data_IF_049857032088
#
_entry.id   IF_049857032088
#
_cell.length_a   1.000
_cell.length_b   1.000
_cell.length_c   1.000
_cell.angle_alpha   90.00
_cell.angle_beta   90.00
_cell.angle_gamma   90.00
#
_symmetry.space_group_name_H-M   'P 1'
#
loop_
_entity.id
_entity.type
_entity.pdbx_description
1 polymer ?
#
# COMPACT_ATOMS: atom_id res chain seq x y z
N UNK A 1 -33.52 22.40 -33.66
CA UNK A 1 -31.83 22.31 -32.54
C UNK A 1 -30.76 22.99 -33.01
N UNK A 2 -30.27 23.67 -32.46
CA UNK A 2 -28.79 24.42 -32.77
C UNK A 2 -27.68 23.62 -32.23
N UNK A 3 -26.45 23.29 -33.15
CA UNK A 3 -25.52 22.38 -33.12
C UNK A 3 -24.67 23.02 -32.23
N UNK A 4 -24.88 24.45 -31.58
CA UNK A 4 -23.81 25.40 -30.98
C UNK A 4 -24.42 24.53 -29.55
N UNK A 5 -25.33 24.35 -29.06
CA UNK A 5 -26.03 24.20 -27.80
C UNK A 5 -25.47 23.14 -27.34
N UNK A 6 -25.01 21.92 -28.23
CA UNK A 6 -24.58 20.55 -27.81
C UNK A 6 -23.25 20.75 -27.80
N UNK A 7 -22.18 21.57 -28.81
CA UNK A 7 -20.74 21.82 -28.65
C UNK A 7 -20.68 22.21 -26.88
N UNK A 8 -21.28 23.30 -26.66
CA UNK A 8 -21.82 23.97 -24.94
C UNK A 8 -21.83 22.25 -24.08
N UNK A 9 -22.66 21.71 -23.97
CA UNK A 9 -23.00 20.73 -23.54
C UNK A 9 -22.03 19.75 -23.44
N UNK A 10 -21.45 19.34 -24.17
CA UNK A 10 -19.82 18.70 -24.33
C UNK A 10 -18.90 19.21 -23.57
N UNK A 11 -18.45 20.83 -23.58
CA UNK A 11 -17.77 20.96 -23.34
C UNK A 11 -17.48 21.22 -21.64
N UNK A 12 -19.01 21.71 -21.06
CA UNK A 12 -19.24 21.02 -19.83
C UNK A 12 -19.21 19.94 -19.25
N UNK A 13 -19.67 18.75 -19.96
CA UNK A 13 -19.51 17.32 -19.57
C UNK A 13 -18.04 17.23 -19.45
N UNK A 14 -16.90 17.31 -20.34
CA UNK A 14 -15.22 17.31 -20.41
C UNK A 14 -15.00 18.46 -19.12
N UNK A 15 -15.17 19.43 -18.92
CA UNK A 15 -14.60 19.74 -17.74
C UNK A 15 -15.25 19.65 -16.42
N UNK A 16 -16.22 19.06 -16.13
CA UNK A 16 -16.85 17.96 -15.12
C UNK A 16 -16.48 16.76 -14.70
N UNK A 17 -16.36 15.94 -16.03
CA UNK A 17 -15.17 15.19 -15.62
C UNK A 17 -13.78 15.48 -15.20
N UNK A 18 -13.02 16.52 -16.10
CA UNK A 18 -11.73 16.70 -15.17
C UNK A 18 -11.79 17.17 -13.99
N UNK A 19 -12.93 18.20 -13.64
CA UNK A 19 -13.05 18.66 -12.13
C UNK A 19 -13.21 16.91 -11.34
N UNK A 20 -13.62 16.30 -11.61
CA UNK A 20 -14.54 15.10 -11.08
C UNK A 20 -12.78 13.58 -10.65
N UNK A 21 -12.45 13.89 -11.92
CA UNK A 21 -10.77 13.53 -11.71
C UNK A 21 -9.83 13.97 -10.92
N UNK A 22 -9.71 15.38 -10.95
CA UNK A 22 -8.66 16.13 -10.29
C UNK A 22 -9.21 15.55 -8.39
N UNK A 23 -10.64 15.77 -8.21
CA UNK A 23 -11.42 15.94 -6.94
C UNK A 23 -11.33 14.55 -6.80
N UNK A 24 -11.32 13.12 -7.47
CA UNK A 24 -11.03 11.72 -6.84
C UNK A 24 -9.15 11.66 -6.78
N UNK A 25 -8.28 12.42 -7.43
CA UNK A 25 -6.99 11.95 -7.43
C UNK A 25 -6.37 12.80 -5.78
N UNK A 26 -7.22 13.63 -5.50
CA UNK A 26 -7.06 14.04 -4.24
C UNK A 26 -7.11 13.15 -2.62
N UNK A 27 -6.75 11.41 -3.05
CA UNK A 27 -6.85 10.83 -1.93
C UNK A 27 -5.09 10.98 -1.25
N UNK A 28 -5.35 11.66 -0.44
CA UNK A 28 -4.39 11.63 1.03
C UNK A 28 -2.55 10.86 0.99
N UNK A 29 -2.13 11.71 -0.23
CA UNK A 29 -0.51 11.64 -0.50
C UNK A 29 -0.11 11.91 0.81
N UNK A 30 0.61 10.50 1.05
CA UNK A 30 1.41 10.33 1.95
C UNK A 30 2.74 12.04 2.32
N UNK A 31 2.54 12.43 2.84
CA UNK A 31 3.50 13.70 3.72
C UNK A 31 4.82 13.28 4.21
N UNK A 32 5.77 13.26 3.86
CA UNK A 32 7.00 13.60 4.26
C UNK A 32 7.43 14.78 5.04
N UNK A 33 7.75 14.76 6.15
CA UNK A 33 8.10 15.69 7.21
C UNK A 33 9.24 16.43 7.03
N UNK A 34 10.16 17.47 7.32
CA UNK A 34 11.13 17.94 6.81
C UNK A 34 12.30 17.11 8.02
N UNK A 35 11.77 16.39 9.18
CA UNK A 35 12.43 15.52 9.70
C UNK A 35 12.96 13.91 9.02
N UNK A 36 12.54 13.98 7.69
CA UNK A 36 12.59 12.42 6.78
C UNK A 36 11.47 11.61 7.80
N UNK A 37 10.57 12.07 8.21
CA UNK A 37 9.80 10.84 9.09
C UNK A 37 8.68 11.09 7.72
N UNK A 38 7.23 9.80 7.82
CA UNK A 38 6.81 9.48 6.68
C UNK A 38 5.39 9.91 7.71
N UNK A 39 4.48 10.73 7.35
CA UNK A 39 3.18 10.86 7.70
C UNK A 39 1.99 10.35 6.95
N UNK A 40 1.27 9.22 7.30
CA UNK A 40 0.05 9.07 6.86
C UNK A 40 -0.94 9.58 7.40
N UNK A 41 -2.26 9.71 6.47
CA UNK A 41 -3.43 9.73 7.39
C UNK A 41 -4.61 8.59 6.38
N UNK A 42 -5.15 8.34 7.06
CA UNK A 42 -6.24 7.27 7.45
C UNK A 42 -7.23 7.30 5.93
N UNK A 43 -7.66 6.79 5.10
CA UNK A 43 -8.40 6.28 4.10
C UNK A 43 -9.91 6.60 4.68
N UNK A 44 -11.06 7.04 3.79
CA UNK A 44 -12.30 6.82 4.45
C UNK A 44 -12.84 5.73 4.88
N UNK A 45 -12.03 4.27 4.79
CA UNK A 45 -11.83 2.82 5.30
C UNK A 45 -11.73 2.92 6.47
N UNK A 46 -10.60 4.28 7.06
CA UNK A 46 -9.99 4.09 8.11
C UNK A 46 -8.30 3.35 8.28
N UNK A 47 -7.87 2.74 6.98
CA UNK A 47 -6.79 2.61 6.63
C UNK A 47 -6.09 2.83 6.38
N UNK A 48 -4.78 2.89 6.55
CA UNK A 48 -3.34 3.68 6.17
C UNK A 48 -2.78 2.86 4.83
N UNK A 49 -2.79 3.45 3.44
CA UNK A 49 -2.09 2.99 2.26
C UNK A 49 -1.25 4.00 1.62
N UNK A 50 -0.58 3.54 0.90
CA UNK A 50 0.74 4.43 0.18
C UNK A 50 1.11 3.25 -0.75
N UNK A 51 1.94 3.81 -1.67
CA UNK A 51 2.33 3.53 -3.23
C UNK A 51 3.68 3.38 -2.03
N UNK A 52 4.39 2.54 -2.69
CA UNK A 52 5.68 1.59 -2.08
C UNK A 52 6.60 1.30 -2.98
N UNK A 53 7.64 0.49 -3.42
CA UNK A 53 8.25 -0.67 -4.09
C UNK A 53 8.84 -1.19 -3.01
N UNK A 54 8.84 -2.94 -3.83
CA UNK A 54 9.74 -4.19 -4.05
C UNK A 54 10.28 -4.39 -4.66
N UNK A 55 11.77 -4.57 -4.33
CA UNK A 55 12.44 -4.64 -5.00
C UNK A 55 13.07 -3.62 -6.52
N UNK A 56 12.50 -2.76 -6.04
CA UNK A 56 12.66 -1.37 -7.22
C UNK A 56 11.20 -1.34 -7.82
N UNK A 57 10.29 -2.16 -7.92
CA UNK A 57 8.97 -2.52 -8.70
C UNK A 57 7.93 -1.55 -7.73
N UNK A 58 6.91 -1.30 -8.44
CA UNK A 58 6.33 0.21 -7.79
C UNK A 58 4.71 -0.96 -6.73
N UNK A 59 4.64 -0.56 -5.97
CA UNK A 59 2.98 -1.34 -5.51
C UNK A 59 2.34 -0.53 -4.47
N UNK A 60 1.22 -1.22 -3.94
CA UNK A 60 0.22 -0.32 -3.49
C UNK A 60 0.37 -1.07 -1.92
N UNK A 61 0.76 -0.79 -1.37
CA UNK A 61 0.86 -1.31 0.36
C UNK A 61 -0.17 -0.80 1.21
N UNK A 62 -0.58 -1.75 2.48
CA UNK A 62 -1.61 -1.56 2.84
C UNK A 62 -1.26 -1.57 4.56
N UNK A 63 -1.02 -0.82 5.56
CA UNK A 63 -0.60 -1.03 6.71
C UNK A 63 -1.29 -2.32 7.79
N UNK A 64 -1.12 -3.08 8.45
CA UNK A 64 -1.88 -4.03 9.04
C UNK A 64 -0.88 -4.37 10.07
N UNK A 65 -1.20 -4.12 11.26
CA UNK A 65 -0.79 -4.20 12.60
C UNK A 65 -0.67 -5.53 13.09
N UNK A 66 -2.17 -6.28 12.01
CA UNK A 66 -2.65 -7.41 12.91
C UNK A 66 -1.61 -8.95 12.62
N UNK A 67 -1.45 -8.57 10.81
CA UNK A 67 -0.57 -9.53 10.35
C UNK A 67 0.95 -9.18 10.48
N UNK A 68 1.15 -10.68 11.13
CA UNK A 68 2.54 -11.01 11.53
C UNK A 68 3.78 -10.59 10.84
N UNK A 69 3.74 -10.97 9.36
CA UNK A 69 4.66 -10.50 8.25
C UNK A 69 4.07 -9.99 6.78
N UNK A 70 4.82 -9.18 6.44
CA UNK A 70 4.74 -8.81 5.00
C UNK A 70 3.97 -9.89 4.16
N UNK A 71 3.14 -9.75 3.45
CA UNK A 71 1.62 -10.57 2.83
C UNK A 71 1.55 -9.70 1.30
N UNK A 72 2.10 -10.57 0.33
CA UNK A 72 1.79 -10.55 -0.91
C UNK A 72 1.12 -11.45 -1.80
N UNK A 73 -0.56 -10.80 -2.65
CA UNK A 73 -1.20 -11.67 -3.13
C UNK A 73 -0.07 -12.42 -4.03
N UNK A 74 -0.20 -13.65 -4.61
CA UNK A 74 0.03 -14.26 -5.30
C UNK A 74 0.70 -14.15 -7.06
N UNK A 75 -0.66 -13.08 -7.68
CA UNK A 75 -0.43 -12.71 -8.94
C UNK A 75 -0.14 -11.38 -8.80
N UNK A 76 0.50 -10.51 -7.34
CA UNK A 76 1.12 -8.99 -7.33
C UNK A 76 2.52 -9.60 -7.19
N UNK A 77 2.63 -11.16 -6.31
CA UNK A 77 4.43 -11.36 -6.62
C UNK A 77 4.99 -11.95 -7.75
N UNK A 78 3.86 -12.67 -8.57
CA UNK A 78 3.63 -13.34 -10.41
C UNK A 78 4.54 -11.80 -10.99
N UNK A 79 3.26 -10.83 -10.87
CA UNK A 79 3.68 -9.35 -11.93
C UNK A 79 5.26 -8.69 -11.16
N UNK A 80 5.54 -9.12 -10.34
CA UNK A 80 6.72 -8.60 -9.87
C UNK A 80 8.02 -9.10 -9.53
N UNK A 81 7.56 -10.31 -10.60
CA UNK A 81 8.85 -11.32 -10.24
C UNK A 81 9.54 -11.97 -8.61
N UNK A 82 8.71 -11.81 -7.60
CA UNK A 82 8.93 -12.79 -6.91
C UNK A 82 8.91 -14.24 -6.70
N UNK A 83 9.66 -14.79 -6.49
CA UNK A 83 10.50 -16.46 -6.26
C UNK A 83 9.32 -16.92 -4.95
N UNK A 84 9.32 -17.49 -4.71
CA UNK A 84 8.94 -18.64 -3.53
C UNK A 84 9.74 -19.20 -3.22
N UNK A 85 10.41 -19.41 -2.15
CA UNK A 85 11.28 -20.18 -1.48
C UNK A 85 10.56 -21.41 -0.53
N UNK A 86 9.21 -21.61 -0.77
CA UNK A 86 8.98 -22.57 0.36
C UNK A 86 7.53 -22.59 0.38
N UNK A 87 6.97 -23.43 1.19
CA UNK A 87 5.76 -23.25 1.74
C UNK A 87 5.21 -23.42 3.11
N UNK A 88 4.56 -22.58 4.17
CA UNK A 88 4.08 -22.39 5.23
C UNK A 88 2.71 -22.52 5.40
N UNK A 89 2.39 -23.32 6.34
CA UNK A 89 0.93 -22.77 6.52
C UNK A 89 0.82 -21.62 8.20
N UNK A 90 -0.35 -20.41 7.77
CA UNK A 90 -0.51 -19.93 8.59
C UNK A 90 -2.04 -19.60 9.41
N UNK A 91 -1.72 -19.17 10.58
CA UNK A 91 -3.51 -19.29 11.02
C UNK A 91 -4.08 -17.56 10.88
N UNK A 92 -4.94 -17.16 9.85
CA UNK A 92 -5.57 -16.12 10.05
C UNK A 92 -7.11 -16.45 10.86
N UNK A 93 -7.80 -15.78 10.70
CA UNK A 93 -8.73 -15.11 11.99
C UNK A 93 -10.12 -16.12 10.66
N UNK A 94 -9.79 -16.29 9.30
CA UNK A 94 -10.90 -17.46 8.83
C UNK A 94 -10.20 -18.73 8.75
N UNK A 95 -9.23 -18.93 9.47
CA UNK A 95 -8.91 -20.37 9.75
C UNK A 95 -7.41 -20.25 9.35
N UNK A 96 -6.89 -21.41 9.19
CA UNK A 96 -5.30 -22.05 8.64
C UNK A 96 -5.38 -22.18 7.19
N UNK A 97 -4.66 -21.26 6.21
CA UNK A 97 -4.30 -21.28 4.77
C UNK A 97 -2.73 -21.98 4.47
N UNK A 98 -2.38 -22.40 4.06
CA UNK A 98 -1.31 -23.00 2.92
C UNK A 98 -0.50 -21.35 2.33
N UNK A 99 0.19 -21.02 2.85
CA UNK A 99 1.02 -20.04 2.21
C UNK A 99 2.20 -20.25 1.42
N UNK A 100 2.78 -19.44 0.40
CA UNK A 100 4.22 -19.88 0.07
C UNK A 100 5.14 -18.33 0.64
N UNK A 101 6.25 -18.97 1.12
CA UNK A 101 7.47 -18.27 1.52
C UNK A 101 7.94 -17.96 0.53
N UNK A 102 8.99 -16.40 0.87
CA UNK A 102 9.83 -15.99 0.38
C UNK A 102 10.96 -14.60 1.15
N UNK A 103 11.21 -13.84 0.43
CA UNK A 103 12.04 -12.61 0.68
C UNK A 103 12.49 -11.97 0.07
N UNK A 104 11.99 -10.36 0.50
CA UNK A 104 12.21 -9.47 -0.19
C UNK A 104 13.80 -8.68 0.04
N UNK A 105 14.55 -8.46 -0.72
CA UNK A 105 15.39 -7.49 -0.31
C UNK A 105 15.10 -6.06 -0.08
N UNK A 106 14.41 -5.10 -0.60
CA UNK A 106 13.74 -3.93 -0.37
C UNK A 106 12.25 -3.70 -0.30
N UNK A 107 12.24 -3.08 1.02
CA UNK A 107 10.74 -2.42 0.62
C UNK A 107 10.70 -1.09 1.05
N UNK A 108 10.37 -0.38 0.65
CA UNK A 108 10.27 1.29 -0.06
C UNK A 108 9.45 1.89 0.42
N UNK A 109 9.04 2.80 1.23
CA UNK A 109 8.26 3.36 1.86
C UNK A 109 8.31 4.82 1.76
N UNK A 110 7.99 5.80 1.10
CA UNK A 110 8.04 6.98 1.00
C UNK A 110 9.97 6.71 0.93
N UNK A 111 10.14 8.11 2.12
CA UNK A 111 11.87 7.83 2.78
C UNK A 111 12.02 6.43 3.25
N UNK A 112 11.90 6.07 3.62
CA UNK A 112 12.27 4.78 4.40
C UNK A 112 12.59 3.64 3.71
N UNK A 113 13.38 3.16 3.84
CA UNK A 113 13.44 1.57 3.28
C UNK A 113 14.34 0.44 4.14
N UNK A 114 13.18 -0.29 4.31
CA UNK A 114 13.65 -1.70 4.82
C UNK A 114 14.44 -3.21 4.30
N UNK A 115 15.00 -3.93 5.13
CA UNK A 115 15.86 -4.32 3.76
C UNK A 115 16.00 -5.59 4.59
N UNK A 116 16.02 -7.23 3.36
CA UNK A 116 15.62 -8.56 4.11
C UNK A 116 14.72 -8.56 4.75
N UNK A 117 13.24 -8.90 4.07
CA UNK A 117 12.35 -8.99 4.78
C UNK A 117 11.76 -10.41 4.21
N UNK A 118 11.86 -11.34 5.33
CA UNK A 118 11.13 -12.46 4.79
C UNK A 118 9.45 -12.16 4.62
N UNK A 119 8.71 -12.47 3.44
CA UNK A 119 7.66 -12.72 3.60
C UNK A 119 6.70 -13.65 3.22
N UNK A 120 5.44 -13.54 3.42
CA UNK A 120 4.49 -14.73 2.46
C UNK A 120 3.65 -14.57 1.41
N UNK A 121 3.87 -15.61 0.24
CA UNK A 121 3.06 -14.99 -1.01
C UNK A 121 1.51 -15.84 -0.82
N UNK A 122 0.35 -14.93 -0.67
CA UNK A 122 -1.15 -15.68 -0.17
C UNK A 122 -1.55 -15.77 -1.67
N UNK A 123 -1.92 -16.94 -2.17
CA UNK A 123 -2.94 -17.70 -2.99
C UNK A 123 -4.17 -16.74 -3.20
N UNK A 124 -4.79 -16.98 -1.97
CA UNK A 124 -6.03 -16.85 -1.52
C UNK A 124 -6.79 -15.56 -1.40
N UNK A 125 -5.47 -14.53 -1.41
CA UNK A 125 -5.53 -12.91 -0.58
C UNK A 125 -6.38 -12.12 -2.27
N UNK A 126 -7.23 -11.35 -2.25
CA UNK A 126 -7.47 -10.63 -2.88
C UNK A 126 -7.33 -9.43 -3.10
N UNK A 127 -7.45 -8.90 -4.49
CA UNK A 127 -6.94 -7.23 -4.34
C UNK A 127 -5.84 -6.90 -5.21
N UNK A 128 -5.03 -5.96 -5.17
CA UNK A 128 -3.06 -5.76 -5.68
C UNK A 128 -2.15 -5.24 -4.45
N UNK A 129 -3.28 -5.09 -3.30
CA UNK A 129 -2.49 -4.35 -1.95
C UNK A 129 -1.75 -5.63 -1.33
N UNK A 130 -0.72 -5.10 -0.91
CA UNK A 130 0.46 -5.68 0.08
C UNK A 130 0.21 -5.47 1.37
N UNK A 131 -0.10 -6.56 2.40
CA UNK A 131 -0.22 -6.09 3.43
C UNK A 131 1.07 -5.83 4.31
N UNK A 132 1.56 -4.50 5.01
CA UNK A 132 2.59 -4.63 5.58
C UNK A 132 2.34 -4.81 6.81
N UNK A 133 2.84 -5.97 7.41
CA UNK A 133 2.99 -6.54 8.76
C UNK A 133 4.01 -6.22 9.70
N UNK A 134 4.03 -6.72 10.99
CA UNK A 134 4.80 -6.25 12.35
C UNK A 134 6.54 -7.03 11.81
N UNK A 135 7.03 -7.61 11.16
CA UNK A 135 8.05 -7.57 10.71
C UNK A 135 8.92 -6.74 10.19
N UNK A 136 8.02 -5.83 9.38
CA UNK A 136 8.20 -4.60 8.21
C UNK A 136 8.01 -3.60 9.84
N UNK A 137 7.04 -3.25 10.10
CA UNK A 137 6.19 -2.21 10.88
C UNK A 137 7.22 -2.08 12.44
N UNK A 138 7.55 -3.42 13.05
CA UNK A 138 8.43 -3.21 14.17
C UNK A 138 9.70 -2.77 14.22
N UNK A 139 10.26 -2.70 13.25
CA UNK A 139 11.77 -2.11 12.49
C UNK A 139 11.43 -0.15 12.83
N UNK A 140 10.66 -0.11 12.64
CA UNK A 140 9.87 1.20 12.76
C UNK A 140 9.67 1.82 14.35
N UNK A 141 9.82 2.74 14.70
CA UNK A 141 8.43 3.76 15.41
C UNK A 141 7.37 4.18 14.91
N UNK A 142 6.14 3.76 15.24
CA UNK A 142 4.93 4.21 14.98
C UNK A 142 4.43 4.72 16.54
N UNK A 143 3.81 5.89 15.69
CA UNK A 143 3.36 7.32 16.62
C UNK A 143 1.37 7.14 15.97
N UNK A 144 0.13 7.20 16.30
CA UNK A 144 -0.70 7.11 16.04
C UNK A 144 -1.19 8.38 16.64
N UNK A 145 -2.50 8.95 15.90
CA UNK A 145 -2.84 10.33 16.65
C UNK A 145 -3.82 10.39 16.09
N UNK A 146 -5.24 10.64 16.22
CA UNK A 146 -6.17 11.59 15.31
C UNK A 146 -6.27 11.21 13.44
N UNK A 147 -6.13 10.03 13.53
CA UNK A 147 -6.41 9.09 12.20
C UNK A 147 -5.09 9.33 11.59
N UNK A 148 -4.16 10.11 12.01
CA UNK A 148 -2.30 9.94 11.34
C UNK A 148 -1.63 8.80 12.30
N UNK A 149 -0.53 8.47 11.10
CA UNK A 149 0.09 7.69 11.29
C UNK A 149 1.38 8.26 11.49
N UNK A 150 2.59 8.69 12.32
CA UNK A 150 3.74 9.02 11.67
C UNK A 150 4.91 7.48 11.99
N UNK A 151 5.29 7.60 10.95
CA UNK A 151 6.62 6.18 10.85
C UNK A 151 7.96 6.73 10.72
N UNK A 152 8.93 6.48 11.63
CA UNK A 152 10.16 6.87 11.73
C UNK A 152 11.20 5.62 11.72
N UNK A 153 12.37 6.03 11.33
CA UNK A 153 13.13 4.73 11.78
C UNK A 153 13.71 4.97 13.66
N UNK A 154 13.49 3.33 13.74
CA UNK A 154 14.56 3.77 15.25
C UNK A 154 15.49 4.51 15.62
N UNK A 155 15.77 5.14 16.34
CA UNK A 155 17.19 5.51 16.51
C UNK A 155 17.61 4.66 17.61
N UNK A 156 18.64 4.46 17.18
CA UNK A 156 20.03 3.57 17.73
C UNK A 156 20.20 4.36 18.99
#
# INVERSE_FOLDING_TARGET
>A
MHPMARRFWLLAWLSLMGLLTLYFHHSSQPTVTASGELLLKADASGHYRLEGAINGQPVQLLLDTGATRVTVPLHVAERIGLTSSGHSRVNTAAGTIQVQTGQIETLAMGPLTLYDLPIFINPAAGGDEILVGMNALGRLELRQKDRQLLLRPLQE
#
